data_IF_686188024500
#
_entry.id   IF_686188024500
#
_cell.length_a   1.000
_cell.length_b   1.000
_cell.length_c   1.000
_cell.angle_alpha   90.00
_cell.angle_beta   90.00
_cell.angle_gamma   90.00
#
_symmetry.space_group_name_H-M   'P 1'
#
loop_
_entity.id
_entity.type
_entity.pdbx_description
1 polymer ?
#
# COMPACT_ATOMS: atom_id res chain seq x y z
N UNK A 1 -23.86 -14.67 -5.89
CA UNK A 1 -24.05 -13.75 -6.05
C UNK A 1 -24.33 -13.06 -7.61
N UNK A 2 -25.43 -11.80 -7.34
CA UNK A 2 -25.92 -11.64 -8.66
C UNK A 2 -25.05 -10.32 -9.14
N UNK A 3 -24.64 -10.51 -10.37
CA UNK A 3 -23.53 -9.45 -10.84
C UNK A 3 -23.80 -8.30 -11.02
N UNK A 4 -25.29 -7.61 -11.12
CA UNK A 4 -25.88 -6.16 -10.43
C UNK A 4 -25.22 -5.93 -9.15
N UNK A 5 -24.98 -6.20 -8.12
CA UNK A 5 -24.39 -6.67 -6.94
C UNK A 5 -22.61 -5.90 -6.85
N UNK A 6 -22.05 -6.03 -8.03
CA UNK A 6 -20.56 -5.88 -7.92
C UNK A 6 -19.80 -5.16 -7.29
N UNK A 7 -20.31 -3.76 -7.33
CA UNK A 7 -20.08 -2.59 -6.25
C UNK A 7 -20.01 -3.02 -4.90
N UNK A 8 -20.91 -3.45 -4.16
CA UNK A 8 -21.40 -3.19 -3.48
C UNK A 8 -20.75 -4.93 -2.46
N UNK A 9 -20.42 -5.69 -3.35
CA UNK A 9 -19.53 -6.73 -2.89
C UNK A 9 -18.41 -6.66 -2.70
N UNK A 10 -17.44 -6.22 -3.65
CA UNK A 10 -16.14 -5.39 -3.67
C UNK A 10 -16.25 -4.48 -2.47
N UNK A 11 -16.87 -3.06 -2.47
CA UNK A 11 -16.69 -2.67 -0.94
C UNK A 11 -16.75 -3.32 0.17
N UNK A 12 -17.99 -4.16 0.37
CA UNK A 12 -17.49 -4.96 1.42
C UNK A 12 -16.44 -5.49 1.92
N UNK A 13 -16.11 -6.45 0.90
CA UNK A 13 -14.22 -7.26 0.53
C UNK A 13 -13.21 -6.30 0.93
N UNK A 14 -13.41 -5.18 0.11
CA UNK A 14 -12.55 -4.47 0.77
C UNK A 14 -12.44 -3.67 2.33
N UNK A 15 -13.68 -3.56 2.91
CA UNK A 15 -13.95 -3.19 4.31
C UNK A 15 -13.44 -4.07 5.14
N UNK A 16 -13.90 -5.60 4.72
CA UNK A 16 -13.35 -6.69 5.79
C UNK A 16 -11.86 -6.95 5.63
N UNK A 17 -11.10 -6.73 4.45
CA UNK A 17 -9.45 -6.90 4.30
C UNK A 17 -9.18 -5.50 5.63
N UNK A 18 -9.54 -4.13 4.93
CA UNK A 18 -9.27 -2.76 5.72
C UNK A 18 -9.10 -3.41 7.78
N UNK A 19 -10.42 -4.08 8.23
CA UNK A 19 -10.60 -4.17 9.47
C UNK A 19 -9.59 -5.64 9.80
N UNK A 20 -9.25 -6.28 8.88
CA UNK A 20 -8.20 -7.53 9.17
C UNK A 20 -7.07 -7.01 9.64
N UNK A 21 -6.53 -5.95 8.48
CA UNK A 21 -5.28 -5.26 8.80
C UNK A 21 -5.32 -4.40 9.77
N UNK A 22 -6.23 -3.53 10.11
CA UNK A 22 -6.78 -2.94 11.65
C UNK A 22 -6.53 -3.40 12.49
N UNK A 23 -6.63 -4.89 13.14
CA UNK A 23 -6.56 -5.61 13.92
C UNK A 23 -5.00 -6.11 13.78
N UNK A 24 -4.47 -6.65 13.12
CA UNK A 24 -3.29 -7.09 12.83
C UNK A 24 -2.06 -6.19 13.03
N UNK A 25 -2.19 -4.87 12.95
CA UNK A 25 -1.90 -3.32 13.52
C UNK A 25 -1.56 -3.38 15.04
N UNK A 26 -2.90 -3.52 15.21
CA UNK A 26 -3.47 -3.81 17.01
C UNK A 26 -2.54 -4.55 17.80
N UNK A 27 -2.50 -5.83 17.48
CA UNK A 27 -2.18 -7.00 17.66
C UNK A 27 -0.68 -6.60 17.82
N UNK A 28 0.24 -6.04 17.35
CA UNK A 28 1.65 -6.04 16.73
C UNK A 28 1.89 -4.49 16.98
N UNK A 29 1.24 -3.84 18.40
CA UNK A 29 1.77 -2.68 18.87
C UNK A 29 1.80 -1.61 17.68
N UNK A 30 1.30 -1.59 16.67
CA UNK A 30 1.24 -0.59 15.50
C UNK A 30 0.18 0.20 15.29
N UNK A 31 -0.85 0.86 16.75
CA UNK A 31 -2.06 1.03 16.49
C UNK A 31 -2.04 2.69 16.12
N UNK A 32 -0.13 3.24 15.50
CA UNK A 32 -0.71 4.57 15.20
C UNK A 32 -0.85 4.86 13.19
N UNK A 33 0.02 3.74 12.77
CA UNK A 33 -0.21 2.99 11.42
C UNK A 33 -2.03 2.58 11.27
N UNK A 34 -2.40 3.37 10.22
CA UNK A 34 -3.28 2.59 9.10
C UNK A 34 -3.06 2.08 7.82
N UNK A 35 -3.71 1.29 7.34
CA UNK A 35 -3.90 0.29 6.16
C UNK A 35 -2.85 1.01 5.20
N UNK A 36 -3.72 2.40 4.88
CA UNK A 36 -3.16 3.10 3.90
C UNK A 36 -1.72 3.31 3.98
N UNK A 37 -1.20 3.65 4.94
CA UNK A 37 0.43 3.68 5.27
C UNK A 37 0.99 3.00 4.41
N UNK A 38 0.73 1.06 4.91
CA UNK A 38 1.43 -0.19 4.62
C UNK A 38 1.80 0.09 2.74
N UNK A 39 1.38 0.64 2.54
CA UNK A 39 0.89 0.44 0.56
C UNK A 39 2.49 1.62 0.26
N UNK A 40 2.84 2.52 1.11
CA UNK A 40 4.10 3.95 0.99
C UNK A 40 5.06 2.58 1.64
N UNK A 41 4.77 2.49 2.81
CA UNK A 41 6.39 1.72 3.57
C UNK A 41 6.59 0.26 2.87
N UNK A 42 5.43 -0.20 1.66
CA UNK A 42 6.25 -1.50 0.97
C UNK A 42 6.48 -0.93 -0.20
N UNK A 43 6.10 -0.09 -0.72
CA UNK A 43 7.06 0.40 -1.98
C UNK A 43 8.42 1.24 -1.71
N UNK A 44 8.60 1.44 -0.34
CA UNK A 44 10.09 2.05 0.07
C UNK A 44 10.70 0.90 0.59
N UNK A 45 9.80 0.04 1.28
CA UNK A 45 10.78 -1.66 1.66
C UNK A 45 11.28 -2.10 0.35
N UNK A 46 10.64 -1.32 -0.74
CA UNK A 46 10.78 -3.12 -2.23
C UNK A 46 12.10 -2.04 -2.76
N UNK A 47 12.45 -0.70 -2.61
CA UNK A 47 13.08 0.15 -3.34
C UNK A 47 14.78 0.20 -2.57
N UNK A 48 15.64 -0.29 -3.70
CA UNK A 48 16.88 -0.22 -3.56
C UNK A 48 17.10 1.62 -3.58
N UNK A 49 16.41 2.08 -3.59
CA UNK A 49 16.97 3.57 -3.73
C UNK A 49 15.75 4.51 -3.16
N UNK A 50 15.95 5.85 -2.57
CA UNK A 50 15.50 7.09 -2.04
C UNK A 50 14.01 6.70 -3.45
N UNK A 51 12.81 7.35 -3.33
CA UNK A 51 12.21 7.66 -3.85
C UNK A 51 11.75 9.09 -3.79
N UNK A 52 11.00 9.71 -4.84
CA UNK A 52 10.34 11.06 -4.92
C UNK A 52 8.68 10.53 -4.50
N UNK A 53 8.42 11.72 -3.84
CA UNK A 53 6.69 11.39 -4.17
C UNK A 53 5.74 10.95 -5.10
N UNK A 54 6.43 11.73 -6.33
CA UNK A 54 6.20 11.19 -8.11
C UNK A 54 6.10 9.67 -7.82
N UNK A 55 6.88 9.14 -7.44
CA UNK A 55 7.30 7.86 -7.78
C UNK A 55 6.77 7.09 -6.54
N UNK A 56 6.83 7.49 -5.35
CA UNK A 56 5.57 6.59 -4.65
C UNK A 56 4.22 6.37 -5.18
N UNK A 57 3.69 7.39 -5.15
CA UNK A 57 1.82 7.79 -6.08
C UNK A 57 2.32 7.11 -7.37
N UNK A 58 2.69 6.97 -8.48
CA UNK A 58 3.11 5.85 -9.45
C UNK A 58 3.38 4.79 -8.94
N UNK A 59 3.97 4.32 -8.12
CA UNK A 59 3.99 2.83 -7.33
C UNK A 59 2.75 2.31 -6.79
N UNK A 60 2.08 3.09 -6.10
CA UNK A 60 0.89 2.97 -5.13
C UNK A 60 -0.86 3.38 -5.74
N UNK A 61 -0.21 3.98 -6.99
CA UNK A 61 -1.62 4.05 -8.26
C UNK A 61 -2.27 4.76 -7.65
N UNK A 62 -1.75 6.02 -6.92
CA UNK A 62 -2.57 7.26 -6.41
C UNK A 62 -2.01 8.79 -6.82
N UNK A 63 -2.55 9.67 -6.94
CA UNK A 63 -2.44 11.06 -7.27
C UNK A 63 -1.66 11.79 -5.98
N UNK A 64 -0.57 12.60 -6.45
CA UNK A 64 0.16 13.14 -5.49
C UNK A 64 -0.54 13.85 -4.55
N UNK A 65 -2.15 14.56 -4.45
CA UNK A 65 -2.53 15.06 -3.95
C UNK A 65 -3.07 14.26 -2.41
N UNK A 66 -3.32 12.95 -2.98
CA UNK A 66 -4.14 11.90 -1.85
C UNK A 66 -2.65 11.40 -1.32
N UNK A 67 -1.35 11.07 -1.73
CA UNK A 67 -0.50 10.62 -1.15
C UNK A 67 0.65 11.90 -0.03
N UNK A 68 0.34 12.86 -0.27
CA UNK A 68 1.09 13.97 0.30
C UNK A 68 0.64 14.05 1.66
N UNK A 69 -0.45 13.97 2.06
CA UNK A 69 -1.18 13.67 3.73
C UNK A 69 -0.37 12.64 4.18
N UNK A 70 -0.78 11.69 3.74
CA UNK A 70 -0.15 10.21 4.14
C UNK A 70 1.22 10.14 4.31
N UNK A 71 2.36 10.53 3.55
CA UNK A 71 3.71 10.71 4.11
C UNK A 71 3.77 12.04 4.81
N UNK A 72 3.22 13.08 4.71
CA UNK A 72 3.42 13.77 6.10
C UNK A 72 3.18 13.21 7.36
N UNK A 73 2.01 12.48 7.13
CA UNK A 73 1.52 11.90 8.47
C UNK A 73 2.88 10.61 9.29
N UNK A 74 3.28 10.18 8.28
CA UNK A 74 4.33 8.99 8.11
C UNK A 74 5.65 9.76 8.91
N UNK A 75 6.20 10.95 8.26
CA UNK A 75 6.84 12.10 8.63
C UNK A 75 6.89 12.12 10.45
N UNK A 76 5.45 12.96 10.57
CA UNK A 76 5.25 12.88 12.05
C UNK A 76 5.60 11.78 12.71
N UNK A 77 5.18 10.96 12.14
CA UNK A 77 5.19 9.52 13.13
C UNK A 77 6.94 9.05 13.47
N UNK A 78 7.25 9.42 12.61
CA UNK A 78 8.77 9.15 12.29
C UNK A 78 9.35 8.29 11.63
N UNK A 79 8.62 7.22 10.75
CA UNK A 79 8.93 6.30 9.72
C UNK A 79 9.89 6.65 8.61
N UNK A 80 9.23 8.09 7.86
CA UNK A 80 10.16 8.36 6.91
C UNK A 80 10.37 9.99 7.03
N UNK A 81 11.68 10.32 6.18
CA UNK A 81 12.20 11.48 6.05
C UNK A 81 12.16 12.01 4.93
N UNK A 82 12.28 13.62 4.72
CA UNK A 82 12.38 14.02 3.49
C UNK A 82 13.96 14.67 3.51
N UNK A 83 14.68 14.25 2.44
CA UNK A 83 15.89 14.59 2.21
C UNK A 83 15.95 15.02 0.96
N UNK A 84 16.77 16.13 0.85
CA UNK A 84 16.79 17.36 -0.57
C UNK A 84 17.87 16.21 -1.69
N UNK A 85 18.39 16.50 -2.33
CA UNK A 85 19.15 16.14 -3.32
C UNK A 85 20.41 16.97 -2.83
N UNK A 86 21.83 16.50 -3.28
CA UNK A 86 23.09 16.86 -3.19
C UNK A 86 23.16 17.52 -4.44
N UNK A 87 22.71 16.71 -5.59
CA UNK A 87 23.26 17.70 -6.82
C UNK A 87 21.88 18.59 -7.48
N UNK A 88 20.60 18.45 -7.46
CA UNK A 88 19.21 18.99 -7.82
C UNK A 88 17.98 19.57 -6.46
N UNK A 89 18.40 21.01 -5.90
CA UNK A 89 18.08 21.16 -4.91
C UNK A 89 16.74 21.11 -5.11
N UNK A 90 16.06 21.30 -6.42
CA UNK A 90 14.63 20.77 -6.81
C UNK A 90 13.96 19.51 -6.38
N UNK A 91 14.81 18.89 -6.65
CA UNK A 91 13.93 17.03 -5.91
C UNK A 91 14.76 16.99 -5.11
N UNK A 92 13.43 16.24 -4.24
CA UNK A 92 13.05 16.19 -2.59
C UNK A 92 13.39 14.49 -2.59
N UNK A 93 13.96 14.05 -2.10
CA UNK A 93 14.06 12.32 -2.23
C UNK A 93 12.92 12.06 -0.83
N UNK A 94 12.53 10.64 -0.54
CA UNK A 94 11.84 10.12 0.93
C UNK A 94 12.57 8.96 1.28
N UNK A 95 13.11 8.84 2.33
CA UNK A 95 13.65 7.59 3.16
C UNK A 95 12.87 7.21 3.77
N UNK A 96 13.46 5.64 4.04
CA UNK A 96 13.02 4.93 5.90
C UNK A 96 13.97 5.68 6.48
N UNK A 97 13.64 5.56 8.10
CA UNK A 97 14.14 5.73 9.07
C UNK A 97 14.40 4.61 10.02
N UNK A 98 15.88 4.56 10.54
CA UNK A 98 15.65 3.36 11.41
C UNK A 98 14.52 2.55 12.24
N UNK A 99 13.43 3.66 12.36
CA UNK A 99 12.43 3.52 13.12
C UNK A 99 11.23 3.06 12.37
N UNK A 100 11.61 2.67 11.25
CA UNK A 100 11.09 2.07 9.71
C UNK A 100 11.47 0.54 9.70
N UNK A 101 12.79 0.61 9.92
CA UNK A 101 13.57 -0.75 9.54
C UNK A 101 13.49 -1.90 10.72
N UNK A 102 12.94 -0.83 11.98
CA UNK A 102 12.90 -1.85 13.36
C UNK A 102 11.98 -2.64 13.15
N UNK A 103 10.76 -2.13 12.88
CA UNK A 103 9.63 -2.85 12.54
C UNK A 103 8.98 -3.55 10.98
N UNK A 104 10.25 -3.81 10.42
CA UNK A 104 10.38 -4.08 8.72
C UNK A 104 9.82 -6.07 9.02
N UNK A 105 10.69 -6.56 9.74
CA UNK A 105 10.00 -7.53 10.05
C UNK A 105 8.72 -8.25 10.23
N UNK A 106 8.25 -7.31 11.36
CA UNK A 106 6.62 -6.96 11.93
C UNK A 106 5.88 -6.85 10.61
N UNK A 107 6.46 -5.70 9.84
CA UNK A 107 5.27 -5.25 8.80
C UNK A 107 5.52 -6.43 7.67
N UNK A 108 6.04 -7.38 7.35
CA UNK A 108 6.62 -8.29 6.68
C UNK A 108 5.72 -9.41 6.98
N UNK A 109 5.82 -10.14 8.13
CA UNK A 109 4.98 -11.10 8.78
C UNK A 109 3.55 -10.50 9.01
N UNK A 110 2.98 -9.47 8.89
CA UNK A 110 1.49 -8.70 8.67
C UNK A 110 1.00 -8.68 6.82
N UNK A 111 1.86 -8.45 6.83
CA UNK A 111 2.27 -8.82 5.22
C UNK A 111 1.63 -9.86 4.53
N UNK A 112 2.21 -11.01 5.23
CA UNK A 112 2.26 -12.02 5.14
C UNK A 112 0.94 -13.12 4.97
N UNK A 113 0.59 -12.55 6.97
CA UNK A 113 -0.82 -12.79 7.04
C UNK A 113 -1.79 -12.68 6.56
N UNK A 114 -2.13 -11.19 5.57
CA UNK A 114 -2.96 -10.62 4.47
C UNK A 114 -3.06 -11.46 3.50
N UNK A 115 -1.73 -11.81 3.11
CA UNK A 115 -1.82 -12.40 1.72
C UNK A 115 -2.22 -14.37 1.88
N UNK A 116 -1.88 -15.16 3.29
CA UNK A 116 -2.47 -16.35 3.55
C UNK A 116 -3.90 -16.19 3.65
N UNK A 117 -4.63 -14.90 4.46
CA UNK A 117 -5.84 -14.87 4.46
C UNK A 117 -6.78 -14.87 3.10
N UNK A 118 -5.88 -13.74 2.09
CA UNK A 118 -6.89 -13.35 1.23
C UNK A 118 -6.47 -14.94 0.27
N UNK A 119 -5.71 -15.93 0.29
CA UNK A 119 -5.67 -16.82 -0.79
C UNK A 119 -6.09 -17.89 -0.59
N UNK A 120 -6.80 -18.08 1.01
CA UNK A 120 -6.85 -19.41 1.88
C UNK A 120 -7.83 -20.73 0.83
N UNK A 121 -7.58 -21.40 0.65
CA UNK A 121 -8.13 -22.39 -0.42
C UNK A 121 -8.48 -22.16 -1.99
N UNK A 122 -7.64 -21.00 -2.06
CA UNK A 122 -7.29 -21.20 -3.62
C UNK A 122 -6.10 -22.06 -4.27
N UNK A 123 -6.30 -22.45 -5.11
CA UNK A 123 -5.11 -23.30 -6.10
C UNK A 123 -4.35 -22.42 -6.75
N UNK A 124 -2.90 -22.80 -6.65
CA UNK A 124 -2.03 -21.73 -7.56
C UNK A 124 -2.82 -20.88 -8.95
N UNK A 125 -3.33 -21.90 -9.70
CA UNK A 125 -4.61 -21.15 -10.90
C UNK A 125 -5.31 -20.53 -10.74
N UNK A 126 -6.12 -20.56 -9.81
CA UNK A 126 -6.87 -19.80 -9.25
C UNK A 126 -6.84 -18.10 -8.91
N UNK A 127 -5.67 -18.69 -8.41
CA UNK A 127 -5.16 -17.36 -7.74
C UNK A 127 -4.26 -16.26 -8.83
N UNK A 128 -3.68 -16.95 -9.72
CA UNK A 128 -3.34 -16.74 -11.08
C UNK A 128 -4.34 -16.00 -11.98
N UNK A 129 -5.68 -16.64 -12.44
CA UNK A 129 -6.89 -16.38 -12.40
C UNK A 129 -7.78 -15.13 -12.54
N UNK A 130 -7.72 -15.30 -10.61
CA UNK A 130 -8.63 -14.38 -9.95
C UNK A 130 -7.21 -12.79 -10.13
N UNK A 131 -6.45 -12.92 -9.63
CA UNK A 131 -5.39 -11.67 -10.02
C UNK A 131 -5.62 -11.04 -11.33
N UNK A 132 -5.69 -11.88 -12.47
CA UNK A 132 -5.35 -11.29 -13.86
C UNK A 132 -7.40 -10.72 -13.85
N UNK A 133 -7.86 -11.51 -13.66
CA UNK A 133 -9.26 -10.64 -13.82
C UNK A 133 -9.93 -9.49 -12.80
N UNK A 134 -9.38 -9.53 -11.90
CA UNK A 134 -9.34 -7.99 -10.90
C UNK A 134 -8.72 -7.04 -11.62
N UNK A 135 -7.13 -7.53 -12.64
CA UNK A 135 -6.63 -5.92 -12.80
C UNK A 135 -6.99 -5.86 -14.19
N UNK A 136 -8.15 -6.85 -14.96
CA UNK A 136 -8.95 -6.24 -16.29
C UNK A 136 -10.03 -5.62 -15.81
N UNK A 137 -10.89 -6.01 -14.75
CA UNK A 137 -11.90 -5.38 -14.04
C UNK A 137 -11.14 -3.89 -13.64
N UNK A 138 -10.58 -3.61 -12.83
CA UNK A 138 -9.69 -2.52 -12.78
C UNK A 138 -9.45 -1.43 -14.02
N UNK A 139 -8.92 -2.21 -14.59
CA UNK A 139 -8.01 -1.29 -16.09
C UNK A 139 -9.58 -0.83 -16.92
N UNK A 140 -10.66 -1.34 -17.01
CA UNK A 140 -11.87 -1.14 -17.44
C UNK A 140 -12.42 0.29 -16.80
N UNK A 141 -12.28 0.56 -16.11
CA UNK A 141 -12.82 1.82 -15.38
C UNK A 141 -11.65 3.02 -14.92
N UNK A 142 -10.43 2.74 -15.55
CA UNK A 142 -9.45 3.80 -16.13
C UNK A 142 -9.94 5.06 -17.06
N UNK A 143 -9.83 5.97 -16.00
CA UNK A 143 -10.19 7.47 -17.27
C UNK A 143 -9.30 7.27 -18.11
N UNK A 144 -9.28 7.97 -19.09
CA UNK A 144 -8.36 8.10 -20.42
C UNK A 144 -7.32 8.86 -20.14
N UNK A 145 -7.50 10.04 -19.37
CA UNK A 145 -6.36 10.82 -18.37
C UNK A 145 -5.33 10.22 -17.54
N UNK A 146 -5.48 8.81 -17.12
CA UNK A 146 -4.77 8.43 -16.34
C UNK A 146 -3.68 7.00 -16.88
N UNK A 147 -3.34 7.20 -18.09
CA UNK A 147 -2.68 6.75 -18.98
C UNK A 147 -1.11 7.03 -18.51
#
# INVERSE_FOLDING_TARGET
MKDKYIIYFISRTKANMIKFIENKLKENNLTELIPTHGNILTALYESDKKLTMKEIAKKIGKDKSTVTPLVNKLITLGYIQKEKSITDKRVTYISLTSKARDIEDTFNFISSQVRETAYKDFTPEEKEEFLRLLRKLNSNFKMENEK
#
